data_IF_562518507827
#
_entry.id   IF_562518507827
#
_cell.length_a   1.000
_cell.length_b   1.000
_cell.length_c   1.000
_cell.angle_alpha   90.00
_cell.angle_beta   90.00
_cell.angle_gamma   90.00
#
_symmetry.space_group_name_H-M   'P 1'
#
loop_
_entity.id
_entity.type
_entity.pdbx_description
1 polymer ?
#
# COMPACT_ATOMS: atom_id res chain seq x y z
N UNK A 1 13.90 72.58 38.83
CA UNK A 1 13.72 70.80 38.94
C UNK A 1 12.71 70.67 38.35
N UNK A 2 12.44 70.12 37.51
CA UNK A 2 11.15 69.61 36.69
C UNK A 2 10.97 68.56 36.98
N UNK A 3 9.32 68.37 37.82
CA UNK A 3 9.02 67.37 38.39
C UNK A 3 8.27 66.60 37.09
N UNK A 4 8.95 65.36 37.32
CA UNK A 4 8.84 64.30 36.37
C UNK A 4 6.96 63.85 36.00
N UNK A 5 5.92 64.01 35.09
CA UNK A 5 4.62 63.73 35.23
C UNK A 5 4.43 62.31 35.70
N UNK A 6 3.63 61.86 36.96
CA UNK A 6 3.36 60.40 36.75
C UNK A 6 3.29 59.46 36.10
N UNK A 7 2.78 60.11 34.71
CA UNK A 7 2.37 59.49 33.57
C UNK A 7 3.54 59.17 32.90
N UNK A 8 4.62 59.71 32.77
CA UNK A 8 5.98 59.39 32.57
C UNK A 8 6.59 58.24 32.82
N UNK A 9 6.58 58.05 34.00
CA UNK A 9 6.93 57.04 34.75
C UNK A 9 6.30 55.27 34.60
N UNK A 10 4.85 55.81 34.35
CA UNK A 10 3.88 54.57 34.19
C UNK A 10 4.00 54.07 32.72
N UNK A 11 4.56 54.92 31.51
CA UNK A 11 5.28 54.22 30.14
C UNK A 11 6.26 53.77 30.41
N UNK A 12 7.40 54.48 31.00
CA UNK A 12 8.56 53.49 30.96
C UNK A 12 8.70 52.49 31.99
N UNK A 13 8.16 52.30 33.25
CA UNK A 13 7.84 50.57 33.44
C UNK A 13 6.90 49.76 32.39
N UNK A 14 5.93 49.99 31.79
CA UNK A 14 5.25 49.31 30.54
C UNK A 14 6.38 48.83 29.79
N UNK A 15 7.05 49.78 29.02
CA UNK A 15 8.13 49.98 27.98
C UNK A 15 8.98 48.73 28.75
N UNK A 16 9.23 48.94 29.70
CA UNK A 16 10.65 48.33 30.01
C UNK A 16 9.84 46.76 30.51
N UNK A 17 9.07 46.62 30.73
CA UNK A 17 7.70 45.39 30.61
C UNK A 17 7.66 44.77 29.46
N UNK A 18 7.79 45.45 28.51
CA UNK A 18 7.43 44.97 26.94
C UNK A 18 8.72 44.34 26.94
N UNK A 19 9.92 45.38 26.71
CA UNK A 19 11.19 44.96 26.13
C UNK A 19 11.49 43.74 26.93
N UNK A 20 11.70 43.47 28.44
CA UNK A 20 11.90 41.96 28.77
C UNK A 20 10.87 40.89 28.18
N UNK A 21 9.60 40.70 27.99
CA UNK A 21 8.17 40.41 27.67
C UNK A 21 9.14 39.73 26.08
N UNK A 22 9.60 40.43 25.04
CA UNK A 22 9.83 39.88 23.79
C UNK A 22 11.31 39.34 23.49
N UNK A 23 12.59 39.44 25.06
CA UNK A 23 13.69 39.24 25.13
C UNK A 23 12.73 37.99 25.27
N UNK A 24 12.59 37.53 26.80
CA UNK A 24 12.04 36.03 27.14
C UNK A 24 11.37 35.20 26.01
N UNK A 25 10.28 36.17 24.92
CA UNK A 25 9.68 35.32 23.99
C UNK A 25 10.35 35.06 23.11
N UNK A 26 11.97 35.66 22.98
CA UNK A 26 12.60 35.79 21.73
C UNK A 26 13.51 34.65 21.92
N UNK A 27 14.47 34.34 23.21
CA UNK A 27 15.15 33.14 23.90
C UNK A 27 14.12 32.53 24.02
N UNK A 28 12.95 31.51 23.95
CA UNK A 28 12.69 30.94 24.35
C UNK A 28 12.10 29.98 22.56
N UNK A 29 12.06 31.18 21.59
CA UNK A 29 11.81 31.30 20.11
C UNK A 29 13.01 30.56 19.61
N UNK A 30 13.84 31.05 20.05
CA UNK A 30 15.66 30.82 19.75
C UNK A 30 15.79 29.02 20.32
N UNK A 31 15.11 28.78 21.77
CA UNK A 31 15.26 27.87 22.30
C UNK A 31 14.75 26.24 21.13
N UNK A 32 13.94 26.99 21.07
CA UNK A 32 13.05 25.91 20.28
C UNK A 32 13.19 25.96 18.43
N UNK A 33 14.24 26.34 18.31
CA UNK A 33 14.42 26.36 17.11
C UNK A 33 15.70 25.93 16.85
N UNK A 34 16.80 26.02 17.95
CA UNK A 34 17.78 25.27 18.20
C UNK A 34 17.69 23.57 18.25
N UNK A 35 16.60 23.39 19.08
CA UNK A 35 16.19 21.90 19.50
C UNK A 35 15.87 21.45 18.08
N UNK A 36 14.84 22.27 17.65
CA UNK A 36 14.22 21.69 15.85
C UNK A 36 15.52 21.43 14.72
N UNK A 37 16.65 22.44 14.99
CA UNK A 37 17.83 22.27 14.73
C UNK A 37 18.77 20.79 14.67
N UNK A 38 19.10 20.71 15.90
CA UNK A 38 19.46 19.32 16.49
C UNK A 38 18.48 18.31 16.02
N UNK A 39 17.60 18.13 16.04
CA UNK A 39 16.70 16.90 16.02
C UNK A 39 16.67 16.56 14.30
N UNK A 40 16.83 17.85 13.93
CA UNK A 40 16.85 17.73 12.28
C UNK A 40 18.55 17.13 11.90
N UNK A 41 19.49 17.63 12.56
CA UNK A 41 20.98 17.36 12.28
C UNK A 41 21.07 15.68 12.79
N UNK A 42 20.13 15.15 13.59
CA UNK A 42 20.50 14.03 14.24
C UNK A 42 19.36 12.70 13.06
N UNK A 43 18.41 12.96 12.87
CA UNK A 43 17.57 12.28 11.59
C UNK A 43 18.10 12.26 10.31
N UNK A 44 18.37 13.59 9.51
CA UNK A 44 18.91 13.41 8.75
C UNK A 44 19.76 12.23 7.96
N UNK A 45 21.00 11.79 8.63
CA UNK A 45 21.72 10.47 8.46
C UNK A 45 21.48 9.43 8.71
N UNK A 46 20.09 9.44 9.55
CA UNK A 46 19.02 7.93 9.78
C UNK A 46 18.24 7.80 8.37
N UNK A 47 17.77 8.79 7.99
CA UNK A 47 16.79 9.11 6.63
C UNK A 47 18.42 8.58 5.97
N UNK A 48 18.78 9.32 5.36
CA UNK A 48 20.14 8.83 4.22
C UNK A 48 20.31 7.75 4.16
N UNK A 49 20.30 6.91 5.16
CA UNK A 49 21.44 5.16 5.28
C UNK A 49 19.89 4.52 5.20
N UNK A 50 18.35 4.77 5.82
CA UNK A 50 17.60 3.96 5.39
C UNK A 50 17.05 4.22 3.92
N UNK A 51 17.24 5.32 3.56
CA UNK A 51 16.71 5.19 1.76
C UNK A 51 18.29 4.33 1.20
N UNK A 52 19.22 4.62 1.26
CA UNK A 52 20.10 3.99 0.83
C UNK A 52 20.41 2.20 0.63
N UNK A 53 19.91 1.90 2.26
CA UNK A 53 19.25 0.48 2.50
C UNK A 53 17.95 0.11 1.43
N UNK A 54 17.14 1.11 1.07
CA UNK A 54 15.87 0.70 0.76
C UNK A 54 16.56 0.25 -0.79
N UNK A 55 17.30 1.61 -1.48
CA UNK A 55 18.10 1.49 -2.86
C UNK A 55 18.88 0.14 -2.86
N UNK A 56 19.79 -0.44 -1.89
CA UNK A 56 20.45 -1.41 -2.14
C UNK A 56 19.33 -2.78 -2.22
N UNK A 57 18.75 -2.90 -1.41
CA UNK A 57 17.76 -4.16 -0.67
C UNK A 57 16.61 -4.30 -2.38
N UNK A 58 16.18 -3.18 -3.23
CA UNK A 58 15.59 -3.31 -4.56
C UNK A 58 16.41 -3.71 -5.30
N UNK A 59 17.93 -2.82 -5.72
CA UNK A 59 18.53 -3.74 -6.42
C UNK A 59 18.91 -4.87 -6.67
N UNK A 60 18.47 -5.70 -4.98
CA UNK A 60 18.73 -7.02 -5.13
C UNK A 60 17.50 -7.78 -5.31
N UNK A 61 16.46 -7.20 -5.18
CA UNK A 61 15.09 -7.92 -5.41
C UNK A 61 15.29 -7.82 -6.98
N UNK A 62 15.54 -6.79 -7.95
CA UNK A 62 16.22 -6.72 -8.78
C UNK A 62 16.26 -7.71 -9.93
N UNK A 63 17.66 -7.76 -9.37
CA UNK A 63 18.42 -8.87 -9.85
C UNK A 63 18.18 -10.09 -9.29
N UNK A 64 17.33 -10.49 -8.17
CA UNK A 64 16.70 -12.10 -7.76
C UNK A 64 16.07 -12.29 -8.83
N UNK A 65 15.20 -11.22 -9.27
CA UNK A 65 13.97 -11.44 -10.12
C UNK A 65 14.18 -11.53 -11.59
N UNK A 66 15.22 -10.86 -11.83
CA UNK A 66 15.52 -11.71 -13.25
C UNK A 66 15.85 -12.72 -13.35
N UNK A 67 17.07 -13.40 -11.81
CA UNK A 67 17.27 -14.64 -12.01
C UNK A 67 16.16 -15.67 -12.11
N UNK A 68 15.11 -15.54 -11.67
CA UNK A 68 13.77 -16.30 -11.61
C UNK A 68 13.54 -16.39 -12.62
N UNK A 69 13.35 -15.15 -13.71
CA UNK A 69 12.87 -14.98 -14.96
C UNK A 69 13.66 -16.11 -15.72
N UNK A 70 15.28 -16.02 -15.83
CA UNK A 70 16.31 -16.82 -16.68
C UNK A 70 16.11 -18.09 -15.96
N UNK A 71 15.68 -18.81 -14.97
CA UNK A 71 15.92 -19.94 -14.71
C UNK A 71 14.26 -20.95 -14.91
N UNK A 72 13.23 -20.00 -14.81
CA UNK A 72 11.73 -20.01 -15.43
C UNK A 72 11.90 -20.16 -17.30
N UNK A 73 12.13 -19.43 -17.35
CA UNK A 73 12.57 -19.34 -18.67
C UNK A 73 13.69 -20.79 -19.57
N UNK A 74 14.51 -21.50 -18.79
CA UNK A 74 15.74 -22.18 -18.86
C UNK A 74 14.43 -23.34 -18.41
N UNK A 75 13.95 -23.31 -17.86
CA UNK A 75 12.62 -24.34 -17.29
C UNK A 75 11.59 -25.21 -18.15
N UNK A 76 11.07 -23.89 -18.86
CA UNK A 76 10.06 -23.63 -19.82
C UNK A 76 10.35 -24.36 -21.08
N UNK A 77 11.76 -24.47 -21.42
CA UNK A 77 12.28 -24.98 -22.82
C UNK A 77 12.26 -26.33 -23.32
N UNK A 78 12.59 -26.96 -21.57
CA UNK A 78 12.47 -28.78 -22.44
C UNK A 78 11.02 -29.04 -22.05
N UNK A 79 10.25 -28.25 -21.27
CA UNK A 79 8.49 -29.12 -21.45
C UNK A 79 7.96 -28.51 -22.76
N UNK A 80 8.54 -27.34 -23.43
CA UNK A 80 8.22 -27.20 -24.67
C UNK A 80 8.40 -28.56 -25.64
N UNK A 81 9.69 -28.67 -25.28
CA UNK A 81 10.34 -29.68 -26.90
C UNK A 81 9.80 -31.41 -26.48
N UNK A 82 9.13 -31.61 -25.22
CA UNK A 82 8.68 -32.33 -24.47
C UNK A 82 7.08 -32.83 -24.87
N UNK A 83 6.31 -31.51 -24.90
CA UNK A 83 5.36 -31.38 -25.46
C UNK A 83 4.91 -31.23 -26.73
N UNK A 84 5.98 -30.29 -27.49
CA UNK A 84 6.43 -30.86 -29.09
C UNK A 84 6.39 -31.70 -29.87
N UNK A 85 7.07 -33.38 -29.10
CA UNK A 85 7.68 -34.44 -29.31
C UNK A 85 6.33 -35.36 -29.22
N UNK A 86 5.41 -35.18 -28.26
CA UNK A 86 4.79 -36.09 -27.52
C UNK A 86 3.54 -35.67 -29.10
N UNK A 87 3.27 -34.17 -29.77
CA UNK A 87 2.17 -33.81 -30.87
C UNK A 87 2.97 -34.59 -32.31
N UNK A 88 3.76 -34.42 -32.64
CA UNK A 88 4.73 -35.31 -33.36
C UNK A 88 4.09 -36.56 -33.18
N UNK A 89 4.36 -37.66 -32.84
CA UNK A 89 3.90 -38.99 -32.53
C UNK A 89 2.44 -39.41 -32.39
N UNK A 90 1.66 -37.84 -31.77
CA UNK A 90 0.20 -38.51 -32.14
C UNK A 90 -0.29 -38.01 -33.38
N UNK A 91 0.56 -37.15 -34.24
CA UNK A 91 0.08 -37.34 -35.49
C UNK A 91 0.46 -38.48 -36.69
N UNK A 92 1.34 -39.06 -36.04
CA UNK A 92 1.89 -40.10 -36.86
C UNK A 92 1.14 -41.76 -36.84
N UNK A 93 0.00 -41.31 -35.64
CA UNK A 93 -0.90 -42.61 -35.45
C UNK A 93 -2.40 -42.33 -36.16
N UNK A 94 -2.71 -41.12 -37.37
CA UNK A 94 -3.73 -41.23 -38.00
C UNK A 94 -3.44 -41.32 -39.23
N UNK A 95 -4.42 -42.80 -40.29
CA UNK A 95 -3.90 -42.90 -41.58
C UNK A 95 -4.65 -42.14 -42.31
N UNK A 96 -3.53 -41.85 -43.27
CA UNK A 96 -4.38 -40.88 -44.73
C UNK A 96 -4.68 -41.85 -44.99
N UNK A 97 -6.35 -41.30 -45.88
CA UNK A 97 -7.09 -41.68 -47.06
C UNK A 97 -7.11 -40.16 -47.78
N UNK A 98 -6.61 -40.34 -49.09
CA UNK A 98 -6.69 -39.55 -49.77
C UNK A 98 -8.63 -39.77 -50.81
N UNK A 99 -8.50 -38.79 -51.59
CA UNK A 99 -9.64 -39.09 -53.22
C UNK A 99 -11.12 -38.04 -52.63
N UNK A 100 -11.91 -37.54 -53.06
CA UNK A 100 -11.38 -36.82 -54.33
C UNK A 100 -12.46 -35.52 -54.73
N UNK A 101 -12.04 -35.00 -55.69
CA UNK A 101 -12.77 -34.08 -56.44
C UNK A 101 -13.93 -32.82 -56.57
N UNK A 102 -13.70 -31.88 -57.25
CA UNK A 102 -14.38 -30.64 -57.64
C UNK A 102 -15.88 -30.57 -58.00
N UNK A 103 -16.73 -29.76 -57.64
CA UNK A 103 -17.06 -28.31 -58.07
C UNK A 103 -18.21 -27.57 -57.95
N UNK A 104 -18.23 -26.37 -57.46
CA UNK A 104 -19.21 -25.55 -57.86
C UNK A 104 -20.33 -25.44 -56.64
N UNK A 105 -19.93 -23.82 -55.97
CA UNK A 105 -21.38 -22.80 -55.15
C UNK A 105 -22.52 -23.50 -54.81
N UNK A 106 -22.77 -22.46 -53.50
CA UNK A 106 -23.46 -21.88 -53.20
C UNK A 106 -23.45 -21.25 -51.96
N UNK A 107 -23.31 -19.64 -51.81
CA UNK A 107 -23.47 -18.84 -50.49
C UNK A 107 -24.00 -19.17 -49.50
N UNK A 108 -23.82 -19.10 -48.67
CA UNK A 108 -24.53 -18.90 -47.33
C UNK A 108 -23.41 -19.15 -45.67
N UNK A 109 -23.10 -18.44 -45.04
CA UNK A 109 -22.74 -18.25 -43.46
C UNK A 109 -21.54 -19.23 -43.35
N UNK A 110 -20.58 -18.29 -43.59
CA UNK A 110 -19.43 -18.64 -42.68
C UNK A 110 -19.56 -18.05 -41.04
N UNK A 111 -20.01 -18.95 -40.48
CA UNK A 111 -19.52 -18.87 -38.97
C UNK A 111 -17.86 -19.14 -38.57
N UNK A 112 -17.36 -18.15 -39.01
CA UNK A 112 -15.71 -17.83 -39.00
C UNK A 112 -15.49 -17.79 -37.15
N UNK A 113 -14.61 -19.40 -36.83
CA UNK A 113 -14.45 -19.58 -35.78
C UNK A 113 -13.18 -18.58 -35.76
N UNK A 114 -13.25 -16.85 -35.24
CA UNK A 114 -12.42 -16.40 -35.13
C UNK A 114 -11.51 -16.87 -34.23
N UNK A 115 -10.75 -16.89 -34.14
CA UNK A 115 -9.51 -17.32 -33.15
C UNK A 115 -9.52 -16.33 -32.29
N UNK A 116 -10.08 -16.36 -31.02
CA UNK A 116 -10.03 -15.06 -29.78
C UNK A 116 -8.96 -14.34 -29.71
N UNK A 117 -9.03 -13.10 -29.74
CA UNK A 117 -7.69 -12.32 -29.51
C UNK A 117 -7.36 -12.80 -28.33
N UNK A 118 -6.00 -12.43 -28.30
CA UNK A 118 -5.32 -12.75 -27.04
C UNK A 118 -5.61 -11.78 -25.28
N UNK A 119 -6.24 -11.93 -24.41
CA UNK A 119 -6.49 -11.48 -23.58
C UNK A 119 -8.03 -10.96 -23.25
N UNK A 120 -8.75 -10.25 -21.94
CA UNK A 120 -10.00 -10.45 -21.66
C UNK A 120 -11.45 -10.19 -22.85
N UNK A 121 -11.79 -11.01 -23.30
CA UNK A 121 -12.84 -10.94 -24.06
C UNK A 121 -13.85 -9.79 -24.27
N UNK A 122 -13.75 -8.60 -25.51
CA UNK A 122 -14.87 -8.09 -25.40
C UNK A 122 -16.44 -8.97 -24.57
N UNK A 123 -17.36 -7.55 -24.02
CA UNK A 123 -18.37 -8.21 -23.04
C UNK A 123 -18.69 -8.99 -22.03
N UNK A 124 -17.18 -9.59 -21.62
CA UNK A 124 -16.85 -10.19 -20.31
C UNK A 124 -17.14 -9.57 -19.26
N UNK A 125 -17.51 -10.32 -18.27
CA UNK A 125 -17.28 -9.57 -16.83
C UNK A 125 -16.74 -9.08 -16.05
N UNK A 126 -16.02 -7.95 -15.91
CA UNK A 126 -14.94 -7.76 -15.23
C UNK A 126 -15.12 -8.45 -14.00
N UNK A 127 -13.80 -8.48 -13.28
CA UNK A 127 -13.67 -8.51 -11.73
C UNK A 127 -13.58 -7.17 -11.04
N UNK A 128 -14.80 -7.18 -10.98
CA UNK A 128 -15.53 -5.75 -10.19
C UNK A 128 -15.13 -6.20 -8.79
N UNK A 129 -14.93 -4.59 -7.44
CA UNK A 129 -14.38 -4.68 -6.82
C UNK A 129 -15.06 -6.00 -5.52
N UNK A 130 -14.95 -6.89 -5.19
CA UNK A 130 -15.48 -7.79 -3.95
C UNK A 130 -15.07 -7.62 -2.63
N UNK A 131 -16.35 -7.29 -1.73
CA UNK A 131 -16.14 -7.51 -0.50
C UNK A 131 -14.79 -8.13 0.02
N UNK A 132 -14.33 -8.16 1.40
CA UNK A 132 -13.45 -8.93 1.58
C UNK A 132 -14.05 -9.44 2.92
N UNK A 133 -15.04 -10.28 2.96
CA UNK A 133 -15.55 -11.02 3.70
C UNK A 133 -14.49 -12.20 4.62
N UNK A 134 -13.80 -12.59 3.62
CA UNK A 134 -12.72 -13.65 4.62
C UNK A 134 -12.18 -13.03 5.52
N UNK A 135 -12.04 -11.90 5.66
CA UNK A 135 -11.03 -11.33 7.11
C UNK A 135 -11.84 -11.57 8.43
N UNK A 136 -10.52 -11.25 9.57
CA UNK A 136 -10.99 -11.60 10.90
C UNK A 136 -11.99 -10.24 11.17
N UNK A 137 -13.04 -10.28 11.64
CA UNK A 137 -13.50 -9.16 12.04
C UNK A 137 -14.18 -8.96 13.41
N UNK A 138 -13.50 -7.57 14.09
CA UNK A 138 -13.88 -7.55 15.42
C UNK A 138 -14.84 -6.36 15.11
N UNK A 139 -15.81 -6.51 16.33
CA UNK A 139 -17.02 -5.89 16.09
C UNK A 139 -17.30 -4.69 16.96
N UNK A 140 -16.68 -3.40 16.42
CA UNK A 140 -16.94 -1.79 17.77
C UNK A 140 -17.53 -1.19 17.64
N UNK A 141 -18.61 -1.23 18.31
CA UNK A 141 -20.18 -0.79 19.30
C UNK A 141 -19.50 0.71 19.41
N UNK A 142 -19.67 1.63 18.40
CA UNK A 142 -19.36 3.17 18.75
C UNK A 142 -20.64 4.10 19.42
N UNK A 143 -20.59 3.92 20.67
CA UNK A 143 -21.77 4.54 21.17
C UNK A 143 -21.62 6.42 21.44
N UNK A 144 -22.36 7.24 21.51
CA UNK A 144 -22.51 8.37 21.24
C UNK A 144 -21.84 9.27 22.70
N UNK A 145 -21.43 10.01 23.12
CA UNK A 145 -20.65 10.47 24.57
C UNK A 145 -21.67 10.74 25.27
N UNK A 146 -22.27 10.58 26.34
CA UNK A 146 -23.07 10.84 26.98
C UNK A 146 -23.67 12.89 27.08
N UNK A 147 -23.13 14.00 26.88
CA UNK A 147 -23.09 14.86 26.66
C UNK A 147 -23.59 15.42 25.44
N UNK A 148 -23.39 14.17 24.47
CA UNK A 148 -24.02 14.10 22.98
C UNK A 148 -25.49 13.66 23.10
N UNK A 149 -25.86 12.44 23.92
CA UNK A 149 -27.01 12.17 23.48
C UNK A 149 -28.07 12.90 24.30
N UNK A 150 -28.34 14.30 24.22
CA UNK A 150 -29.26 15.48 24.05
C UNK A 150 -29.29 16.02 22.85
N UNK A 151 -30.20 16.69 22.90
CA UNK A 151 -30.48 17.42 21.42
C UNK A 151 -30.11 18.85 22.00
N UNK A 152 -29.21 19.54 21.32
CA UNK A 152 -28.55 20.70 21.21
C UNK A 152 -29.59 22.24 21.01
N UNK A 153 -30.68 21.87 20.80
CA UNK A 153 -31.65 22.95 20.98
C UNK A 153 -32.91 22.80 21.97
N UNK A 154 -33.41 21.88 22.05
CA UNK A 154 -34.20 21.45 23.57
C UNK A 154 -33.81 21.14 24.68
N UNK A 155 -32.79 20.04 24.45
CA UNK A 155 -31.72 19.54 25.80
C UNK A 155 -32.39 18.06 25.99
N UNK A 156 -33.06 17.48 25.80
CA UNK A 156 -34.40 16.27 25.15
C UNK A 156 -33.19 14.92 24.99
N UNK A 157 -33.18 13.73 26.05
CA UNK A 157 -32.52 12.54 25.56
C UNK A 157 -32.86 12.51 24.21
N UNK A 158 -31.93 12.10 23.44
CA UNK A 158 -32.53 10.67 22.16
C UNK A 158 -32.59 9.34 22.64
N UNK A 159 -33.93 8.91 22.12
CA UNK A 159 -34.09 7.76 22.14
C UNK A 159 -33.40 6.75 21.01
N UNK A 160 -33.22 5.26 21.69
CA UNK A 160 -32.42 4.30 20.55
C UNK A 160 -33.26 4.53 19.49
N UNK A 161 -32.25 4.51 18.25
CA UNK A 161 -33.09 4.54 16.92
C UNK A 161 -33.15 2.60 16.59
N UNK A 162 -34.27 2.63 15.92
CA UNK A 162 -33.91 1.31 15.47
C UNK A 162 -33.00 0.93 13.59
N UNK A 163 -32.09 0.06 14.32
CA UNK A 163 -31.25 0.08 13.32
C UNK A 163 -29.74 0.54 13.79
N UNK A 164 -28.73 -0.12 12.77
CA UNK A 164 -27.34 0.46 12.99
C UNK A 164 -26.41 0.94 12.07
N UNK A 165 -25.83 2.01 11.75
CA UNK A 165 -24.88 2.55 10.70
C UNK A 165 -23.40 1.86 10.91
N UNK A 166 -23.57 0.70 9.88
CA UNK A 166 -22.83 -0.35 9.74
C UNK A 166 -21.33 0.40 9.02
N UNK A 167 -20.46 0.37 9.17
CA UNK A 167 -19.11 1.03 8.32
C UNK A 167 -17.95 -0.18 8.54
N UNK A 168 -17.45 -0.76 7.66
CA UNK A 168 -16.34 -1.20 7.81
C UNK A 168 -15.18 -0.43 7.60
N UNK A 169 -13.74 -1.29 8.48
CA UNK A 169 -12.62 -0.49 8.59
C UNK A 169 -11.56 -2.10 7.82
N UNK A 170 -10.27 -1.81 6.75
CA UNK A 170 -9.96 -2.67 7.37
C UNK A 170 -8.24 -2.24 7.40
N UNK A 171 -8.12 -2.88 8.40
CA UNK A 171 -6.83 -2.41 9.64
C UNK A 171 -5.78 -3.46 9.16
N UNK A 172 -4.05 -2.61 8.63
CA UNK A 172 -3.25 -3.55 8.23
C UNK A 172 -2.04 -3.61 8.83
N UNK A 173 -1.71 -4.56 9.75
CA UNK A 173 -0.50 -4.42 10.71
C UNK A 173 0.73 -5.83 9.93
N UNK A 174 2.32 -4.79 9.96
CA UNK A 174 3.48 -5.54 10.17
C UNK A 174 3.71 -5.77 10.94
N UNK A 175 4.25 -7.36 11.00
CA UNK A 175 5.17 -7.86 11.73
C UNK A 175 6.51 -8.22 11.28
N UNK A 176 7.04 -7.68 11.91
CA UNK A 176 8.62 -7.75 11.61
C UNK A 176 9.14 -9.19 12.53
N UNK A 177 10.09 -10.27 12.26
CA UNK A 177 10.11 -11.79 12.74
C UNK A 177 11.97 -11.67 12.41
N UNK A 178 12.58 -12.03 13.62
CA UNK A 178 13.83 -12.52 13.67
C UNK A 178 13.64 -14.11 13.69
N UNK A 179 13.91 -14.57 12.76
CA UNK A 179 14.21 -16.10 12.90
C UNK A 179 16.06 -16.38 12.92
N UNK A 180 16.29 -17.16 14.15
CA UNK A 180 17.41 -17.83 14.28
C UNK A 180 17.70 -19.03 13.94
N UNK A 181 17.96 -19.56 12.83
CA UNK A 181 18.32 -20.99 12.36
C UNK A 181 19.43 -21.56 13.58
N UNK A 182 19.09 -22.28 13.99
CA UNK A 182 20.32 -22.91 14.96
C UNK A 182 20.72 -24.48 14.55
N UNK A 183 21.17 -25.09 13.73
CA UNK A 183 21.29 -26.16 12.68
C UNK A 183 22.29 -26.99 13.68
N UNK A 184 21.85 -28.32 14.09
CA UNK A 184 22.50 -29.47 14.80
C UNK A 184 24.03 -30.25 13.77
N UNK A 185 24.78 -29.69 14.53
CA UNK A 185 26.15 -30.23 14.13
C UNK A 185 26.29 -31.85 14.53
N UNK A 186 26.74 -32.33 13.80
CA UNK A 186 27.20 -34.00 13.82
C UNK A 186 28.32 -34.44 13.70
N UNK A 187 29.06 -35.36 14.65
CA UNK A 187 30.66 -35.75 14.21
C UNK A 187 30.37 -37.28 13.69
N UNK A 188 31.37 -37.75 13.06
CA UNK A 188 30.91 -39.13 12.09
C UNK A 188 31.37 -39.98 13.17
N UNK A 189 30.76 -41.16 13.12
CA UNK A 189 30.87 -42.34 14.19
C UNK A 189 32.25 -43.23 13.21
#
# INVERSE_FOLDING_TARGET
>A
MATESPDTNRELVELRRQINYWRAQHTRAVERQALRKEKARQLKPLVRQQVAQITESSQQTQTLTEQIQSLTAKGAQPQKQLNGRKYKQAKDLVPESHDGDQEACNASEATSESKNNRGKQPGSKGYGRRRRSGLPTEEILHELPKAEQCCPVCGKPFSVFPGSEDSEEIHWEVRLVRRIHKRTRYRPT
#
